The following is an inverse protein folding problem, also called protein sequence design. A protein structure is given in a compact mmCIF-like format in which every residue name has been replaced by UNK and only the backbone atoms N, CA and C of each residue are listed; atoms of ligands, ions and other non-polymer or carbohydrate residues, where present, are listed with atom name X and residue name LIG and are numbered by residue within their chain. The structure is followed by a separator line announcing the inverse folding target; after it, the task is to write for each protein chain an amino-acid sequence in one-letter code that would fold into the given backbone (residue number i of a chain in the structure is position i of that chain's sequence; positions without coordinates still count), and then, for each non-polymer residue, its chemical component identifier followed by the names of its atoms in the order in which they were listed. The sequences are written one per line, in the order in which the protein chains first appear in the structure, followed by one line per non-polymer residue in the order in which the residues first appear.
data_IF_074271678485
#
_entry.id   IF_074271678485
#
_cell.length_a   1.000
_cell.length_b   1.000
_cell.length_c   1.000
_cell.angle_alpha   90.00
_cell.angle_beta   90.00
_cell.angle_gamma   90.00
#
_symmetry.space_group_name_H-M   'P 1'
#
loop_
_entity.id
_entity.type
_entity.pdbx_description
1 polymer ?
#
# COMPACT_ATOMS: atom_id res chain seq x y z
N UNK A 1 -0.67 -6.12 -6.84
CA UNK A 1 0.16 -5.94 -5.46
C UNK A 1 0.66 -4.96 -4.69
N UNK A 2 0.78 -4.89 -3.23
CA UNK A 2 1.55 -3.34 -2.71
C UNK A 2 2.31 -4.11 -1.75
N UNK A 3 3.69 -3.58 -1.71
CA UNK A 3 4.79 -3.82 -0.66
C UNK A 3 5.34 -2.20 -0.38
N UNK A 4 5.76 -2.65 1.02
CA UNK A 4 6.33 -1.31 1.24
C UNK A 4 8.22 -1.22 1.59
N UNK A 5 8.97 -0.53 1.09
CA UNK A 5 10.21 -0.26 1.05
C UNK A 5 10.70 -0.73 2.11
N UNK A 6 10.38 -0.85 3.00
CA UNK A 6 11.14 -1.68 4.30
C UNK A 6 11.03 -3.34 4.61
N UNK A 7 10.42 -3.50 3.16
CA UNK A 7 10.16 -5.41 3.52
C UNK A 7 11.48 -5.87 2.62
N UNK A 8 11.69 -6.57 3.45
CA UNK A 8 13.24 -7.93 2.89
C UNK A 8 13.48 -7.87 1.59
N UNK A 9 12.57 -8.40 1.26
CA UNK A 9 12.07 -9.17 -0.32
C UNK A 9 12.26 -7.98 -1.59
N UNK A 10 12.39 -6.17 -1.06
CA UNK A 10 11.99 -5.33 -1.84
C UNK A 10 12.82 -5.69 -2.93
N UNK A 11 13.81 -6.01 -3.42
CA UNK A 11 14.70 -6.34 -4.14
C UNK A 11 13.93 -7.47 -5.08
N UNK A 12 13.69 -8.86 -4.89
CA UNK A 12 12.97 -9.51 -5.15
C UNK A 12 11.89 -9.39 -5.67
N UNK A 13 11.26 -8.50 -5.09
CA UNK A 13 9.86 -7.59 -5.77
C UNK A 13 9.92 -6.76 -6.62
N UNK A 14 11.09 -6.41 -7.22
CA UNK A 14 11.16 -5.24 -8.45
C UNK A 14 11.61 -5.98 -9.17
N UNK A 15 12.45 -7.28 -9.01
CA UNK A 15 13.07 -8.47 -9.90
C UNK A 15 11.89 -9.00 -10.62
N UNK A 16 10.55 -8.96 -9.95
CA UNK A 16 9.08 -9.88 -10.74
C UNK A 16 8.78 -9.72 -12.21
N UNK A 17 8.97 -8.36 -12.37
CA UNK A 17 8.54 -8.37 -13.68
C UNK A 17 9.76 -7.88 -14.69
N UNK A 18 11.01 -8.16 -14.74
CA UNK A 18 12.52 -7.92 -15.15
C UNK A 18 12.00 -8.60 -16.41
N UNK A 19 12.73 -8.25 -17.99
CA UNK A 19 12.94 -9.06 -19.24
C UNK A 19 13.79 -9.86 -19.40
N UNK A 20 14.44 -10.03 -18.68
CA UNK A 20 15.68 -11.23 -18.25
C UNK A 20 15.71 -12.04 -17.28
N UNK A 21 16.27 -13.17 -16.93
CA UNK A 21 16.62 -14.07 -15.85
C UNK A 21 15.69 -15.33 -15.73
N UNK A 22 15.83 -15.86 -15.25
CA UNK A 22 14.78 -17.28 -14.41
C UNK A 22 13.43 -16.76 -14.85
N UNK A 23 13.12 -17.69 -15.87
CA UNK A 23 11.48 -17.14 -15.75
C UNK A 23 10.36 -17.61 -14.74
N UNK A 24 11.17 -18.91 -14.01
CA UNK A 24 10.24 -19.16 -12.70
C UNK A 24 10.04 -18.27 -11.42
N UNK A 25 11.60 -17.12 -11.84
CA UNK A 25 11.41 -15.97 -10.89
C UNK A 25 10.52 -14.87 -11.13
N UNK A 26 9.77 -15.01 -12.32
CA UNK A 26 8.90 -13.76 -12.53
C UNK A 26 7.47 -13.79 -12.30
N UNK A 27 7.12 -13.05 -12.49
CA UNK A 27 5.26 -12.91 -12.18
C UNK A 27 5.06 -11.61 -13.01
N UNK A 28 5.28 -11.94 -14.42
CA UNK A 28 5.02 -10.68 -15.04
C UNK A 28 3.36 -10.13 -15.52
N UNK A 29 2.00 -11.32 -15.57
CA UNK A 29 1.17 -10.67 -15.29
C UNK A 29 0.31 -9.94 -14.02
N UNK A 30 0.59 -9.94 -13.11
CA UNK A 30 0.88 -9.06 -11.96
C UNK A 30 1.40 -7.56 -12.10
N UNK A 31 0.54 -7.09 -11.20
CA UNK A 31 0.86 -5.40 -11.39
C UNK A 31 1.05 -4.90 -9.98
N UNK A 32 2.21 -4.63 -10.09
CA UNK A 32 3.17 -4.04 -8.59
C UNK A 32 3.18 -2.57 -8.65
N UNK A 33 2.63 -2.20 -7.15
CA UNK A 33 2.84 -0.92 -6.65
C UNK A 33 3.73 -1.05 -4.95
N UNK A 34 4.79 0.13 -4.59
CA UNK A 34 4.84 1.03 -3.92
C UNK A 34 4.11 1.45 -3.14
N UNK A 35 4.06 1.37 -1.62
CA UNK A 35 3.24 2.02 -0.54
C UNK A 35 4.43 2.78 0.12
N UNK A 36 4.71 3.81 -0.03
CA UNK A 36 5.97 4.64 0.30
C UNK A 36 6.08 5.15 1.68
N UNK A 37 6.08 5.39 2.73
CA UNK A 37 6.76 6.18 4.38
C UNK A 37 7.23 7.65 3.55
N UNK A 38 6.95 8.55 3.90
CA UNK A 38 7.63 9.73 4.05
C UNK A 38 9.15 10.09 4.63
N UNK A 39 9.05 8.79 5.57
CA UNK A 39 10.30 8.77 6.19
C UNK A 39 11.57 7.81 4.97
N UNK A 40 10.97 7.42 4.24
CA UNK A 40 11.83 6.56 2.97
C UNK A 40 12.32 7.55 2.79
N UNK A 41 11.52 8.50 1.99
CA UNK A 41 12.03 9.73 0.80
C UNK A 41 12.44 10.87 1.79
N UNK A 42 12.32 10.64 2.64
CA UNK A 42 13.35 11.76 3.70
C UNK A 42 15.14 11.39 3.66
N UNK A 43 14.70 9.90 3.95
CA UNK A 43 16.21 8.87 3.91
C UNK A 43 17.15 9.08 2.51
N UNK A 44 16.25 8.87 1.45
CA UNK A 44 16.44 8.96 -0.16
C UNK A 44 17.48 10.51 -0.11
N UNK A 45 16.74 11.49 0.29
CA UNK A 45 17.25 12.61 0.11
C UNK A 45 18.47 13.00 1.45
N UNK A 46 18.47 12.69 2.22
CA UNK A 46 19.51 12.57 2.87
C UNK A 46 20.82 12.14 3.16
N UNK A 47 20.45 11.02 1.80
CA UNK A 47 21.77 10.09 1.63
C UNK A 47 21.70 9.16 2.82
N UNK A 48 20.74 8.42 3.47
CA UNK A 48 20.49 8.11 5.14
C UNK A 48 20.97 6.71 4.60
N UNK A 49 21.24 5.43 5.86
CA UNK A 49 20.59 4.16 5.84
C UNK A 49 19.08 3.84 5.86
N UNK A 50 18.95 2.53 5.13
CA UNK A 50 17.08 2.10 5.00
C UNK A 50 17.79 0.58 5.92
N UNK A 51 16.86 0.20 6.54
CA UNK A 51 17.17 -0.80 6.98
C UNK A 51 16.03 -1.71 6.22
N UNK A 52 16.23 -2.91 5.79
CA UNK A 52 14.92 -3.96 5.48
C UNK A 52 14.64 -5.14 6.71
N UNK A 53 13.34 -5.11 7.30
CA UNK A 53 12.65 -5.78 8.14
C UNK A 53 11.88 -6.97 7.90
N UNK A 54 11.79 -7.77 8.65
CA UNK A 54 10.49 -8.75 8.21
C UNK A 54 9.29 -8.57 8.99
N UNK A 55 8.04 -8.33 8.06
CA UNK A 55 6.63 -8.23 9.39
C UNK A 55 6.78 -8.83 10.32
N UNK A 56 7.06 -10.38 10.25
CA UNK A 56 6.41 -11.05 11.21
C UNK A 56 7.39 -10.57 12.87
N UNK A 57 9.19 -10.57 12.52
CA UNK A 57 9.96 -9.75 13.48
C UNK A 57 9.58 -7.95 13.83
N UNK A 58 8.89 -7.61 13.10
CA UNK A 58 8.72 -6.35 13.67
C UNK A 58 7.11 -5.76 13.26
N UNK A 59 6.19 -6.48 13.86
CA UNK A 59 4.70 -6.29 13.58
C UNK A 59 4.52 -4.66 13.81
N UNK A 60 3.50 -4.18 12.84
CA UNK A 60 2.59 -2.67 13.23
C UNK A 60 3.12 -2.06 12.46
N UNK A 61 4.39 -2.38 11.46
CA UNK A 61 4.63 -1.01 10.41
C UNK A 61 3.80 -0.86 9.70
N UNK A 62 3.16 -2.22 9.22
CA UNK A 62 2.04 -1.92 8.08
C UNK A 62 0.93 -1.03 8.81
N UNK A 63 0.48 -1.14 10.33
CA UNK A 63 -0.67 -0.68 10.53
C UNK A 63 -0.59 0.95 10.99
N UNK A 64 0.60 1.39 10.99
CA UNK A 64 0.36 3.16 11.27
C UNK A 64 1.18 3.56 10.09
N UNK A 65 1.36 4.88 10.46
CA UNK A 65 1.53 6.06 9.34
C UNK A 65 2.30 7.09 9.92
N UNK A 66 2.75 8.24 9.18
CA UNK A 66 3.66 9.58 9.60
C UNK A 66 4.37 9.27 10.93
N UNK A 67 4.26 10.27 11.79
CA UNK A 67 4.90 10.06 13.03
C UNK A 67 5.29 8.78 13.78
N UNK A 68 3.95 7.72 13.85
CA UNK A 68 4.06 6.55 14.14
C UNK A 68 4.65 5.75 14.31
N UNK A 69 5.02 5.67 12.51
CA UNK A 69 5.69 4.87 11.94
C UNK A 69 7.10 5.50 11.58
N UNK A 70 7.69 6.28 11.99
CA UNK A 70 8.86 6.67 12.09
C UNK A 70 9.15 6.66 13.85
N UNK A 71 8.67 6.53 14.52
CA UNK A 71 9.08 6.24 16.00
C UNK A 71 8.98 4.47 16.35
N UNK A 72 8.04 3.92 15.41
CA UNK A 72 8.23 2.74 15.29
C UNK A 72 9.24 1.95 14.72
N UNK A 73 9.62 2.23 12.90
CA UNK A 73 10.75 2.15 12.82
C UNK A 73 12.13 2.62 13.36
N UNK A 74 11.95 3.50 13.61
CA UNK A 74 13.27 4.12 14.59
C UNK A 74 13.73 3.49 15.83
N UNK A 75 12.98 2.61 16.54
CA UNK A 75 12.60 1.87 17.46
C UNK A 75 13.62 0.11 16.97
N UNK A 76 12.53 -0.30 16.19
CA UNK A 76 12.80 -1.33 15.65
C UNK A 76 14.82 -1.39 14.99
N UNK A 77 14.78 -0.22 14.23
CA UNK A 77 16.29 -0.24 13.91
C UNK A 77 17.28 -0.13 14.98
N UNK A 78 16.76 0.82 16.09
CA UNK A 78 17.58 0.64 17.65
C UNK A 78 18.07 -0.15 18.07
N UNK A 79 16.90 -1.45 18.12
CA UNK A 79 16.59 -2.57 18.80
C UNK A 79 17.48 -3.89 17.95
N UNK A 80 18.23 -3.29 16.53
CA UNK A 80 19.01 -4.64 15.46
C UNK A 80 17.74 -5.42 14.95
N UNK A 81 16.33 -5.19 14.84
CA UNK A 81 15.45 -6.20 14.00
C UNK A 81 15.69 -5.93 13.14
N UNK A 82 16.51 -5.84 11.57
CA UNK A 82 16.43 -5.70 10.72
C UNK A 82 17.71 -6.95 10.19
N UNK A 83 16.56 -7.31 8.96
CA UNK A 83 17.71 -8.64 8.26
C UNK A 83 18.75 -7.88 7.15
N UNK A 84 18.75 -6.95 6.77
CA UNK A 84 20.02 -6.13 6.36
C UNK A 84 20.13 -4.80 6.20
N UNK A 85 20.86 -4.25 5.92
CA UNK A 85 20.72 -2.48 5.91
C UNK A 85 21.51 -2.01 4.59
N UNK A 86 20.94 -1.25 3.88
CA UNK A 86 21.46 -0.90 2.66
C UNK A 86 20.99 0.69 2.38
N UNK A 87 21.96 1.44 1.84
CA UNK A 87 21.60 2.78 1.35
C UNK A 87 20.31 3.00 1.03
N UNK A 88 19.44 4.28 1.59
CA UNK A 88 18.36 4.19 0.76
C UNK A 88 17.82 4.79 -0.61
N UNK A 89 18.88 5.27 -1.15
CA UNK A 89 19.21 5.42 -2.36
C UNK A 89 19.61 4.26 -3.18
N UNK A 90 20.22 3.19 -2.42
CA UNK A 90 20.46 1.94 -3.33
C UNK A 90 19.13 1.50 -3.93
N UNK A 91 18.06 1.40 -2.71
CA UNK A 91 16.92 0.94 -3.08
C UNK A 91 15.86 2.04 -4.29
N UNK A 92 16.06 3.17 -3.71
CA UNK A 92 15.88 3.90 -4.89
C UNK A 92 16.00 3.92 -6.71
N UNK A 93 17.14 3.75 -7.00
CA UNK A 93 17.76 3.33 -7.96
C UNK A 93 17.31 2.20 -8.18
N UNK A 94 17.04 1.51 -7.95
CA UNK A 94 16.50 -0.01 -8.24
C UNK A 94 14.88 0.07 -8.52
N UNK A 95 13.90 0.87 -7.70
CA UNK A 95 13.13 1.11 -8.10
C UNK A 95 13.18 1.59 -9.47
N UNK A 96 13.96 2.78 -9.76
CA UNK A 96 13.67 3.87 -10.63
C UNK A 96 14.47 3.00 -12.15
N UNK A 97 15.20 2.00 -12.07
CA UNK A 97 15.88 0.97 -12.53
C UNK A 97 14.69 0.05 -13.52
N UNK A 98 13.99 -0.65 -12.04
CA UNK A 98 12.82 -1.34 -12.44
C UNK A 98 11.08 -0.27 -13.07
N UNK A 99 11.48 1.04 -13.00
CA UNK A 99 10.31 1.49 -13.93
C UNK A 99 10.57 1.81 -15.21
N UNK A 100 12.34 2.29 -15.32
CA UNK A 100 12.82 2.42 -16.65
C UNK A 100 12.40 1.21 -17.68
N UNK A 101 12.50 0.00 -16.91
CA UNK A 101 12.68 -1.01 -18.08
C UNK A 101 11.45 -1.71 -17.95
N UNK A 102 10.37 -1.66 -17.06
CA UNK A 102 8.87 -2.40 -16.84
C UNK A 102 7.70 -1.73 -16.81
N UNK A 103 7.91 0.18 -16.20
CA UNK A 103 7.10 0.68 -16.78
C UNK A 103 6.51 1.07 -15.12
N UNK A 104 7.02 -0.57 -14.13
CA UNK A 104 6.41 -0.66 -12.45
C UNK A 104 7.48 -0.70 -11.63
N UNK A 105 7.23 -0.68 -10.16
CA UNK A 105 5.80 -0.44 -9.83
C UNK A 105 5.64 0.95 -9.88
N UNK A 106 4.25 1.09 -9.29
CA UNK A 106 3.89 2.54 -9.18
C UNK A 106 4.66 3.16 -7.86
N UNK A 107 3.77 3.97 -7.47
CA UNK A 107 4.29 5.02 -6.99
C UNK A 107 3.19 5.26 -5.77
N UNK A 108 2.98 5.00 -4.52
CA UNK A 108 1.86 6.11 -3.89
C UNK A 108 2.71 5.86 -2.65
N UNK A 109 2.43 7.38 -1.80
CA UNK A 109 2.87 7.86 -0.52
C UNK A 109 1.54 7.62 0.59
N UNK A 110 1.87 6.49 1.29
CA UNK A 110 1.32 5.81 2.27
C UNK A 110 0.82 7.45 3.34
N UNK A 111 2.01 8.21 3.76
CA UNK A 111 1.63 9.60 4.34
C UNK A 111 0.57 10.35 4.06
N UNK A 112 0.58 10.61 3.01
CA UNK A 112 -0.23 11.81 2.17
C UNK A 112 -1.78 11.08 2.14
N UNK A 113 -2.03 9.86 1.25
CA UNK A 113 -3.00 8.86 1.39
C UNK A 113 -3.93 8.75 2.80
N UNK A 114 -3.33 8.31 3.97
CA UNK A 114 -3.54 8.55 4.94
C UNK A 114 -4.17 9.99 5.66
N UNK A 115 -3.09 10.48 5.74
CA UNK A 115 -3.35 11.92 6.38
C UNK A 115 -4.52 12.48 5.40
N UNK A 116 -5.27 12.54 3.97
CA UNK A 116 -6.05 13.16 3.56
C UNK A 116 -6.83 12.23 3.18
N UNK A 117 -6.85 11.05 3.75
CA UNK A 117 -8.44 9.95 3.65
C UNK A 117 -9.35 10.49 4.99
N UNK A 118 -11.23 10.66 4.63
CA UNK A 118 -12.26 11.07 4.95
C UNK A 118 -12.63 9.63 6.09
N UNK A 119 -11.33 8.26 6.02
CA UNK A 119 -11.65 7.63 6.50
C UNK A 119 -11.00 7.12 7.78
N UNK A 120 -9.82 7.70 8.59
CA UNK A 120 -9.42 7.65 9.34
C UNK A 120 -9.61 7.42 10.64
N UNK A 121 -10.70 7.51 10.98
CA UNK A 121 -11.74 7.13 12.19
C UNK A 121 -11.76 5.55 11.74
N UNK A 122 -11.64 4.92 11.29
CA UNK A 122 -11.63 3.32 10.61
C UNK A 122 -10.33 2.61 10.93
N UNK A 123 -9.58 3.16 10.21
CA UNK A 123 -8.37 2.72 10.27
C UNK A 123 -7.32 3.27 9.61
N UNK A 124 -6.49 2.62 9.19
CA UNK A 124 -5.38 3.05 8.55
C UNK A 124 -5.13 2.44 6.73
N UNK A 125 -5.33 3.33 5.98
CA UNK A 125 -5.24 2.88 4.52
C UNK A 125 -3.91 1.77 4.11
N UNK A 126 -4.09 0.26 3.73
CA UNK A 126 -2.57 -0.32 3.38
C UNK A 126 -2.19 -0.41 1.74
N UNK A 127 -3.45 -0.39 1.12
CA UNK A 127 -3.24 -0.45 -0.47
C UNK A 127 -4.23 0.80 -1.24
N UNK A 128 -4.47 0.63 -2.32
CA UNK A 128 -5.18 1.05 -3.23
C UNK A 128 -5.44 -0.11 -4.54
N UNK A 129 -5.91 0.18 -5.44
CA UNK A 129 -6.73 -0.66 -6.58
C UNK A 129 -5.89 -0.78 -7.27
N UNK A 130 -5.79 -1.60 -8.70
CA UNK A 130 -4.94 -1.73 -9.61
C UNK A 130 -4.50 -0.41 -10.22
N UNK A 131 -5.31 0.23 -10.63
CA UNK A 131 -4.92 1.52 -11.44
C UNK A 131 -4.59 2.88 -10.43
N UNK A 132 -4.70 2.33 -8.91
CA UNK A 132 -4.47 3.66 -7.96
C UNK A 132 -5.30 4.94 -7.79
N UNK A 133 -6.58 4.85 -8.86
CA UNK A 133 -7.81 5.85 -8.72
C UNK A 133 -8.44 5.92 -7.31
N UNK A 134 -8.58 4.50 -6.60
CA UNK A 134 -9.75 4.77 -5.14
C UNK A 134 -8.30 4.51 -4.28
N UNK A 135 -8.19 5.33 -3.37
CA UNK A 135 -7.97 5.00 -1.64
C UNK A 135 -8.77 5.36 -0.99
N UNK A 136 -9.22 3.96 0.12
CA UNK A 136 -10.05 3.91 0.56
C UNK A 136 -9.85 3.09 1.78
N UNK A 137 -10.49 2.95 3.06
CA UNK A 137 -10.39 1.78 3.78
C UNK A 137 -10.72 0.86 3.91
N UNK A 138 -10.04 -0.28 3.79
CA UNK A 138 -10.60 -1.80 3.79
C UNK A 138 -9.58 -2.90 4.78
N UNK A 139 -10.58 -3.72 5.35
CA UNK A 139 -10.17 -4.68 5.97
C UNK A 139 -10.45 -5.82 5.77
N UNK A 140 -10.52 -7.42 6.93
CA UNK A 140 -10.12 -8.39 6.84
C UNK A 140 -12.13 -8.75 6.25
N UNK A 141 -12.70 -8.25 7.46
CA UNK A 141 -14.07 -7.97 7.21
C UNK A 141 -14.84 -6.67 6.63
N UNK A 142 -14.10 -5.99 6.14
CA UNK A 142 -15.02 -4.73 5.03
C UNK A 142 -14.30 -4.66 3.74
N UNK A 143 -15.27 -4.70 2.57
CA UNK A 143 -14.44 -4.26 1.85
C UNK A 143 -15.26 -3.10 1.27
N UNK A 144 -14.27 -2.16 0.88
CA UNK A 144 -14.70 -0.75 0.15
C UNK A 144 -15.29 -0.88 -0.90
N UNK A 145 -16.12 -0.20 -1.84
CA UNK A 145 -16.60 -0.28 -2.84
C UNK A 145 -16.78 0.97 -3.60
N UNK A 146 -16.57 1.92 -4.81
CA UNK A 146 -16.37 2.74 -5.32
C UNK A 146 -17.84 2.73 -6.52
N UNK A 147 -18.70 3.36 -6.42
CA UNK A 147 -19.51 3.43 -7.46
C UNK A 147 -18.99 4.74 -8.34
N UNK A 148 -18.15 4.63 -9.41
CA UNK A 148 -17.74 5.62 -10.07
C UNK A 148 -18.93 6.37 -10.94
N UNK A 149 -19.51 7.51 -10.72
CA UNK A 149 -20.82 7.87 -11.87
C UNK A 149 -19.88 8.81 -12.53
N UNK A 150 -20.20 8.98 -13.83
CA UNK A 150 -19.14 9.88 -14.82
C UNK A 150 -20.12 11.17 -14.87
N UNK A 151 -21.33 11.29 -14.41
CA UNK A 151 -21.98 12.31 -14.49
C UNK A 151 -22.06 13.71 -13.39
N UNK A 152 -21.75 13.19 -12.23
CA UNK A 152 -21.29 13.62 -10.91
C UNK A 152 -19.69 13.85 -10.21
N UNK A 153 -19.65 14.50 -9.51
CA UNK A 153 -18.12 14.71 -9.01
C UNK A 153 -18.37 14.21 -7.59
N UNK A 154 -19.15 13.30 -7.37
CA UNK A 154 -19.81 12.89 -5.71
C UNK A 154 -19.24 11.35 -6.27
N UNK A 155 -17.92 11.04 -5.26
CA UNK A 155 -17.22 9.86 -5.28
C UNK A 155 -18.55 9.07 -3.78
N UNK A 156 -19.09 8.37 -3.97
CA UNK A 156 -19.92 7.77 -2.91
C UNK A 156 -19.11 6.42 -2.58
N UNK A 157 -18.81 6.21 -1.72
CA UNK A 157 -17.69 5.17 -0.79
C UNK A 157 -19.11 4.28 0.25
N UNK A 158 -19.12 2.71 -0.33
CA UNK A 158 -20.72 2.06 0.19
C UNK A 158 -19.74 1.02 0.76
N UNK A 159 -19.72 1.05 2.28
CA UNK A 159 -18.96 -0.07 2.85
C UNK A 159 -19.80 -1.21 2.89
N UNK A 160 -19.24 -2.59 2.33
CA UNK A 160 -20.13 -3.77 2.15
C UNK A 160 -19.42 -4.71 3.03
N UNK A 161 -20.64 -5.09 3.65
CA UNK A 161 -19.92 -6.01 5.04
C UNK A 161 -19.58 -7.28 4.23
N UNK A 162 -18.79 -7.90 4.63
CA UNK A 162 -18.03 -9.43 3.98
C UNK A 162 -19.27 -10.12 4.70
N UNK A 163 -20.38 -10.94 3.90
CA UNK A 163 -21.16 -12.28 4.22
C UNK A 163 -20.42 -12.62 4.83
N UNK A 164 -21.19 -13.39 6.32
CA UNK A 164 -21.12 -14.69 6.91
C UNK A 164 -22.47 -15.24 6.32
N UNK A 165 -22.06 -16.36 6.00
CA UNK A 165 -22.89 -16.98 5.14
C UNK A 165 -24.37 -17.85 6.12
N UNK A 166 -25.30 -16.96 5.98
CA UNK A 166 -26.60 -17.51 6.20
C UNK A 166 -27.53 -16.96 5.48
N UNK A 167 -28.43 -17.33 4.24
CA UNK A 167 -29.68 -17.41 3.12
C UNK A 167 -30.04 -16.11 3.47
N UNK A 168 -29.62 -15.73 1.84
CA UNK A 168 -31.20 -15.34 1.15
C UNK A 168 -31.31 -13.64 1.69
N UNK A 169 -30.72 -12.67 1.23
CA UNK A 169 -31.31 -11.20 0.66
C UNK A 169 -30.28 -10.63 -0.50
N UNK A 170 -30.81 -10.62 -1.68
CA UNK A 170 -30.24 -9.76 -2.64
C UNK A 170 -29.10 -8.79 -1.79
N UNK A 171 -28.03 -8.51 -2.98
CA UNK A 171 -27.00 -7.09 -2.67
C UNK A 171 -27.31 -5.71 -3.01
N UNK A 172 -28.58 -6.30 -3.53
CA UNK A 172 -29.41 -4.51 -4.04
C UNK A 172 -30.48 -3.76 -2.64
N UNK A 173 -31.04 -4.87 -1.76
CA UNK A 173 -31.75 -4.04 -0.84
C UNK A 173 -31.30 -3.46 0.10
N UNK A 174 -29.34 -3.95 0.98
CA UNK A 174 -28.47 -3.11 1.34
C UNK A 174 -27.83 -2.22 1.29
N UNK A 175 -27.74 -1.69 -0.02
CA UNK A 175 -27.41 -0.82 -0.65
C UNK A 175 -28.86 0.70 -0.77
N UNK A 176 -28.82 1.02 1.14
CA UNK A 176 -29.58 2.44 1.11
C UNK A 176 -28.83 3.65 0.42
N UNK A 177 -29.72 3.94 -0.56
CA UNK A 177 -29.25 5.36 -1.25
C UNK A 177 -29.80 6.00 -0.48
N UNK A 178 -28.79 6.81 0.10
CA UNK A 178 -29.23 7.99 0.85
C UNK A 178 -29.14 9.24 -0.24
N UNK A 179 -30.24 9.61 -1.11
CA UNK A 179 -30.47 10.48 -1.77
C UNK A 179 -30.90 11.70 -0.30
N UNK A 180 -29.25 12.57 -0.62
CA UNK A 180 -29.89 13.89 -0.15
C UNK A 180 -30.65 14.60 -0.88
N UNK A 181 -32.29 15.34 -0.59
CA UNK A 181 -32.23 16.13 -0.95
C UNK A 181 -32.02 17.46 -1.50
N UNK A 182 -32.10 17.68 -2.84
CA UNK A 182 -31.18 19.59 -3.11
C UNK A 182 -31.66 20.72 -2.02
#
# INVERSE_FOLDING_TARGET
MYLEPWHADIFAFLDLRKNHGKEEQRARDLFYALWIPDLFMKRVKEFGMWSLMCPHECPGLADCWGEEFEKLYTKYESEGKFRKQVKAQDVWSAIVESQIETGTPYMLYKDACNRKSNQQNLGTIKCSNLCTEIVEYSSADEVCRVKLHLLTSKLLSVRVPRRTTTRGKSLLESCGTTFLPD
#
